data_IF_976486917611
#
_entry.id   IF_976486917611
#
_cell.length_a   1.000
_cell.length_b   1.000
_cell.length_c   1.000
_cell.angle_alpha   90.00
_cell.angle_beta   90.00
_cell.angle_gamma   90.00
#
_symmetry.space_group_name_H-M   'P 1'
#
loop_
_entity.id
_entity.type
_entity.pdbx_description
1 polymer ?
#
# COMPACT_ATOMS: atom_id res chain seq x y z
N UNK A 1 -3.89 29.47 -16.30
CA UNK A 1 -2.84 29.82 -17.52
C UNK A 1 -1.47 30.57 -17.07
N UNK A 2 -0.59 30.15 -18.05
CA UNK A 2 0.85 30.55 -17.45
C UNK A 2 0.67 32.55 -17.65
N UNK A 3 1.25 32.76 -17.62
CA UNK A 3 1.74 34.52 -17.06
C UNK A 3 3.06 34.21 -18.65
N UNK A 4 3.60 33.61 -18.66
CA UNK A 4 4.61 33.23 -20.18
C UNK A 4 4.64 32.71 -20.80
N UNK A 5 5.17 32.89 -22.38
CA UNK A 5 4.76 32.10 -23.55
C UNK A 5 5.81 31.64 -24.04
N UNK A 6 6.90 31.95 -23.29
CA UNK A 6 8.42 32.04 -23.67
C UNK A 6 9.16 30.32 -23.12
N UNK A 7 10.58 30.71 -23.08
CA UNK A 7 11.60 30.30 -21.96
C UNK A 7 11.41 29.97 -20.49
N UNK A 8 10.64 30.93 -20.17
CA UNK A 8 9.71 31.40 -18.76
C UNK A 8 9.01 30.86 -18.33
N UNK A 9 8.31 30.03 -19.43
CA UNK A 9 7.02 29.44 -19.00
C UNK A 9 7.19 27.95 -18.37
N UNK A 10 8.06 27.47 -19.15
CA UNK A 10 8.94 26.32 -18.30
C UNK A 10 9.12 25.97 -16.76
N UNK A 11 10.06 27.29 -16.79
CA UNK A 11 9.97 27.94 -15.43
C UNK A 11 8.91 27.96 -14.30
N UNK A 12 7.63 28.47 -15.07
CA UNK A 12 6.69 29.08 -14.60
C UNK A 12 5.89 27.82 -14.00
N UNK A 13 5.68 26.87 -15.75
CA UNK A 13 5.09 25.92 -15.14
C UNK A 13 5.60 24.55 -14.12
N UNK A 14 7.27 24.71 -13.93
CA UNK A 14 7.61 23.77 -13.06
C UNK A 14 7.08 23.97 -11.33
N UNK A 15 7.66 25.12 -11.06
CA UNK A 15 7.13 25.85 -9.79
C UNK A 15 6.01 25.99 -9.42
N UNK A 16 4.86 26.45 -10.33
CA UNK A 16 3.51 26.26 -10.54
C UNK A 16 2.87 24.50 -9.77
N UNK A 17 3.54 23.58 -10.41
CA UNK A 17 3.54 22.19 -10.32
C UNK A 17 3.94 21.80 -8.92
N UNK A 18 5.01 22.22 -8.53
CA UNK A 18 5.66 22.13 -7.07
C UNK A 18 4.87 22.69 -6.00
N UNK A 19 4.33 23.83 -6.42
CA UNK A 19 3.13 24.50 -4.96
C UNK A 19 1.82 23.50 -5.31
N UNK A 20 1.28 22.82 -5.91
CA UNK A 20 0.05 22.12 -6.03
C UNK A 20 0.64 20.38 -5.85
N UNK A 21 2.34 20.41 -5.39
CA UNK A 21 2.31 19.39 -4.90
C UNK A 21 2.33 18.19 -6.33
N UNK A 22 2.28 18.47 -7.46
CA UNK A 22 2.62 17.60 -8.37
C UNK A 22 3.90 16.66 -8.59
N UNK A 23 4.43 15.46 -8.81
CA UNK A 23 5.32 14.72 -8.81
C UNK A 23 5.95 14.94 -10.12
N UNK A 24 7.27 15.58 -9.71
CA UNK A 24 8.13 16.42 -10.86
C UNK A 24 9.08 14.96 -11.45
N UNK A 25 8.65 14.52 -12.56
CA UNK A 25 9.94 13.33 -12.78
C UNK A 25 11.28 13.41 -13.63
N UNK A 26 12.39 13.47 -13.88
CA UNK A 26 13.34 13.69 -14.31
C UNK A 26 13.34 12.65 -15.08
N UNK A 27 13.91 12.54 -16.46
CA UNK A 27 14.04 11.55 -17.84
C UNK A 27 15.47 11.78 -18.20
N UNK A 28 15.96 11.00 -18.38
CA UNK A 28 17.54 11.63 -19.12
C UNK A 28 17.11 11.27 -20.32
N UNK A 29 17.66 12.39 -20.58
CA UNK A 29 17.38 12.51 -22.11
C UNK A 29 19.12 12.57 -23.00
N UNK A 30 19.52 12.16 -24.18
CA UNK A 30 20.37 12.62 -25.00
C UNK A 30 20.26 14.19 -25.25
N UNK A 31 21.53 15.06 -25.31
CA UNK A 31 20.88 16.14 -26.17
C UNK A 31 22.10 16.02 -26.98
N UNK A 32 21.60 16.51 -28.15
CA UNK A 32 22.75 16.72 -29.42
C UNK A 32 23.14 18.61 -29.46
N UNK A 33 24.59 18.74 -29.24
CA UNK A 33 24.53 20.16 -29.43
C UNK A 33 25.93 20.52 -30.73
N UNK A 34 25.20 20.86 -31.76
CA UNK A 34 25.85 21.06 -33.29
C UNK A 34 26.99 21.81 -32.82
N UNK A 35 28.22 21.70 -33.67
CA UNK A 35 28.81 22.69 -33.44
C UNK A 35 28.68 24.22 -33.55
N UNK A 36 29.64 24.79 -32.82
CA UNK A 36 29.47 26.62 -32.70
C UNK A 36 28.72 27.13 -33.83
N UNK A 37 29.24 26.93 -34.95
CA UNK A 37 29.02 27.70 -36.65
C UNK A 37 27.36 26.76 -36.61
N UNK A 38 27.15 26.27 -36.04
CA UNK A 38 25.27 25.20 -36.89
C UNK A 38 24.36 25.45 -35.43
N UNK A 39 24.43 26.47 -34.24
CA UNK A 39 24.31 27.11 -33.47
C UNK A 39 23.17 28.08 -33.82
N UNK A 40 21.88 27.55 -34.39
CA UNK A 40 20.51 28.50 -34.29
C UNK A 40 20.39 29.09 -32.51
N UNK A 41 20.44 30.14 -32.18
CA UNK A 41 20.13 30.65 -30.72
C UNK A 41 19.16 31.74 -30.77
N UNK A 42 17.71 31.21 -30.95
CA UNK A 42 16.77 32.94 -30.49
C UNK A 42 16.50 33.06 -29.27
N UNK A 43 17.73 33.33 -28.44
CA UNK A 43 17.97 33.77 -27.15
C UNK A 43 18.56 35.24 -27.28
N UNK A 44 18.12 36.33 -27.03
CA UNK A 44 17.97 37.49 -26.86
C UNK A 44 19.11 37.92 -25.41
N UNK A 45 19.87 38.23 -25.09
CA UNK A 45 20.88 37.87 -23.78
C UNK A 45 20.17 38.96 -22.84
N UNK A 46 19.64 40.18 -23.12
CA UNK A 46 19.73 41.40 -22.70
C UNK A 46 17.98 41.41 -22.01
N UNK A 47 17.46 41.14 -23.16
CA UNK A 47 15.37 41.50 -23.26
C UNK A 47 15.13 39.59 -22.28
N UNK A 48 15.77 38.68 -23.06
CA UNK A 48 15.45 37.14 -22.08
C UNK A 48 15.40 37.32 -20.48
N UNK A 49 16.96 37.83 -20.10
CA UNK A 49 17.87 38.01 -19.22
C UNK A 49 16.88 39.15 -18.14
N UNK A 50 16.50 40.19 -18.54
CA UNK A 50 15.39 40.63 -17.86
C UNK A 50 14.09 40.19 -17.70
N UNK A 51 13.09 39.56 -18.77
CA UNK A 51 12.18 39.20 -18.73
C UNK A 51 11.99 38.18 -17.31
N UNK A 52 13.28 37.09 -17.57
CA UNK A 52 13.45 35.92 -16.84
C UNK A 52 13.30 36.28 -15.03
N UNK A 53 14.60 37.34 -14.43
CA UNK A 53 14.58 37.58 -13.45
C UNK A 53 13.76 38.90 -13.16
N UNK A 54 13.02 39.22 -13.87
CA UNK A 54 11.39 40.13 -13.52
C UNK A 54 10.36 38.70 -13.28
N UNK A 55 10.37 38.29 -13.80
CA UNK A 55 9.63 36.78 -13.62
C UNK A 55 10.03 36.01 -12.17
N UNK A 56 11.45 35.58 -12.20
CA UNK A 56 11.98 35.27 -10.81
C UNK A 56 11.28 36.09 -9.38
N UNK A 57 11.54 37.47 -9.76
CA UNK A 57 11.30 37.91 -8.59
C UNK A 57 9.99 38.03 -8.08
N UNK A 58 8.95 38.15 -9.51
CA UNK A 58 7.20 37.85 -9.37
C UNK A 58 6.81 36.32 -9.06
N UNK A 59 7.70 35.68 -9.15
CA UNK A 59 7.82 33.65 -8.20
C UNK A 59 8.08 34.00 -6.90
N UNK A 60 8.86 34.92 -6.80
CA UNK A 60 9.45 35.09 -5.02
C UNK A 60 8.62 35.53 -3.97
N UNK A 61 7.77 36.74 -4.92
CA UNK A 61 6.61 37.40 -4.03
C UNK A 61 5.74 36.26 -3.99
N UNK A 62 5.39 35.41 -4.76
CA UNK A 62 3.87 34.61 -5.13
C UNK A 62 4.11 33.59 -4.41
N UNK A 63 5.81 32.94 -3.94
CA UNK A 63 6.02 31.53 -3.29
C UNK A 63 5.88 32.48 -1.67
N UNK A 64 5.51 33.85 -1.65
CA UNK A 64 5.33 33.51 -0.16
C UNK A 64 3.79 33.70 0.38
N UNK A 65 3.48 34.35 -0.67
CA UNK A 65 1.76 34.66 -0.79
C UNK A 65 0.89 34.01 -1.09
N UNK A 66 1.20 33.16 -2.10
CA UNK A 66 0.07 32.06 -2.36
C UNK A 66 1.57 30.38 -2.30
N UNK A 67 2.33 30.03 -2.72
CA UNK A 67 3.40 28.59 -2.46
C UNK A 67 3.37 28.12 -0.93
N UNK A 68 3.93 28.98 -0.09
CA UNK A 68 4.34 28.73 1.19
C UNK A 68 2.60 28.51 1.93
N UNK A 69 1.59 29.45 2.16
CA UNK A 69 0.27 28.94 2.77
C UNK A 69 -0.67 27.60 2.15
N UNK A 70 -0.22 27.36 0.98
CA UNK A 70 -0.55 25.73 -0.35
C UNK A 70 0.38 24.66 0.40
N UNK A 71 1.19 25.39 0.77
CA UNK A 71 2.60 23.85 1.16
C UNK A 71 2.28 23.65 2.68
N UNK A 72 1.77 24.83 3.33
CA UNK A 72 1.48 24.81 4.70
C UNK A 72 -0.01 24.05 4.72
N UNK A 73 -1.06 24.21 4.20
CA UNK A 73 -2.28 23.85 4.49
C UNK A 73 -2.44 22.31 3.55
N UNK A 74 -1.54 21.84 2.73
CA UNK A 74 -1.21 20.58 2.38
C UNK A 74 -0.63 19.96 3.47
N UNK A 75 -0.07 20.21 4.49
CA UNK A 75 0.85 19.79 5.32
C UNK A 75 -0.29 19.58 6.56
N UNK A 76 -0.90 20.33 7.29
CA UNK A 76 -1.62 20.43 7.94
C UNK A 76 -3.42 19.29 7.51
N UNK A 77 -3.49 19.05 6.57
CA UNK A 77 -4.44 18.54 6.15
C UNK A 77 -3.84 17.28 6.07
N UNK A 78 -2.98 17.03 5.62
CA UNK A 78 -1.92 15.91 5.59
C UNK A 78 -2.04 14.82 7.19
N UNK A 79 -1.63 15.78 7.81
CA UNK A 79 -1.32 15.99 9.33
C UNK A 79 -2.57 15.85 9.97
N UNK A 80 -3.96 16.68 9.65
CA UNK A 80 -5.09 15.87 10.28
C UNK A 80 -5.64 14.49 9.56
N UNK A 81 -5.04 14.40 8.71
CA UNK A 81 -6.10 12.93 7.74
C UNK A 81 -5.17 11.60 8.35
N UNK A 82 -3.96 11.79 8.92
CA UNK A 82 -2.91 10.50 9.56
C UNK A 82 -3.45 10.59 10.92
N UNK A 83 -3.68 11.98 12.15
CA UNK A 83 -4.39 11.90 13.07
C UNK A 83 -5.64 11.33 13.48
N UNK A 84 -6.59 11.84 12.53
CA UNK A 84 -7.83 11.02 12.30
C UNK A 84 -8.04 9.51 12.13
N UNK A 85 -6.95 9.06 11.32
CA UNK A 85 -7.04 7.89 10.60
C UNK A 85 -6.25 7.36 11.71
N UNK A 86 -5.11 7.40 12.57
CA UNK A 86 -4.49 6.62 13.54
C UNK A 86 -5.89 6.54 14.66
N UNK A 87 -6.27 7.61 15.13
CA UNK A 87 -7.19 7.53 16.42
C UNK A 87 -8.28 6.70 16.37
N UNK A 88 -9.14 6.68 14.95
CA UNK A 88 -10.28 5.89 14.48
C UNK A 88 -9.80 4.95 14.54
N UNK A 89 -8.41 4.01 13.83
CA UNK A 89 -8.18 2.56 14.01
C UNK A 89 -7.50 1.94 15.43
N UNK A 90 -6.90 3.14 16.53
CA UNK A 90 -6.29 2.85 17.62
C UNK A 90 -8.21 2.36 18.41
N UNK A 91 -8.79 3.41 18.25
CA UNK A 91 -10.42 3.49 19.06
C UNK A 91 -11.11 2.24 18.57
N UNK A 92 -10.89 1.68 17.46
CA UNK A 92 -11.70 0.62 16.90
C UNK A 92 -11.51 -0.49 16.93
N UNK A 93 -9.72 -0.86 17.11
CA UNK A 93 -9.13 -1.66 17.33
C UNK A 93 -8.80 -2.29 18.86
N UNK A 94 -8.79 -1.17 19.75
CA UNK A 94 -8.66 -1.50 21.29
C UNK A 94 -9.79 -1.27 22.10
N UNK A 95 -10.87 -0.42 21.57
CA UNK A 95 -11.89 -0.17 22.28
C UNK A 95 -13.17 -1.22 22.20
N UNK A 96 -12.77 -1.41 20.78
CA UNK A 96 -14.44 -2.37 20.22
C UNK A 96 -13.89 -3.91 19.55
N UNK A 97 -12.94 -3.94 18.48
CA UNK A 97 -12.37 -5.20 18.21
C UNK A 97 -11.49 -6.08 19.11
N UNK A 98 -11.08 -5.78 19.83
CA UNK A 98 -10.35 -6.41 20.83
C UNK A 98 -10.79 -7.08 22.20
N UNK A 99 -11.54 -5.84 22.87
CA UNK A 99 -12.46 -6.61 23.86
C UNK A 99 -13.56 -7.44 23.56
N UNK A 100 -14.13 -7.17 22.27
CA UNK A 100 -15.04 -8.24 21.73
C UNK A 100 -14.53 -9.70 21.76
N UNK A 101 -13.40 -9.74 20.88
CA UNK A 101 -12.51 -10.67 20.82
C UNK A 101 -12.22 -11.36 21.67
N UNK A 102 -11.34 -10.81 23.29
CA UNK A 102 -11.33 -10.75 24.27
C UNK A 102 -12.28 -12.02 25.27
N UNK A 103 -13.54 -10.89 25.29
CA UNK A 103 -14.79 -11.64 25.85
C UNK A 103 -14.56 -13.16 25.41
N UNK A 104 -15.01 -13.08 23.79
CA UNK A 104 -15.37 -14.02 22.92
C UNK A 104 -14.42 -15.09 23.30
N UNK A 105 -12.80 -15.00 22.85
CA UNK A 105 -12.19 -16.19 23.36
C UNK A 105 -12.16 -16.65 24.91
N UNK A 106 -12.29 -15.98 25.45
CA UNK A 106 -12.58 -16.27 27.54
C UNK A 106 -13.88 -16.96 28.24
N UNK A 107 -14.94 -17.08 27.09
CA UNK A 107 -15.92 -17.53 27.06
C UNK A 107 -15.81 -19.25 26.46
N UNK A 108 -15.79 -19.97 27.34
CA UNK A 108 -15.72 -21.69 27.15
C UNK A 108 -14.26 -21.64 26.65
N UNK A 109 -14.20 -22.93 25.83
CA UNK A 109 -13.24 -23.12 25.20
C UNK A 109 -13.11 -22.77 23.69
N UNK A 110 -11.85 -22.68 23.38
CA UNK A 110 -11.21 -22.43 21.88
C UNK A 110 -11.88 -24.15 21.00
N UNK A 111 -12.77 -23.75 19.93
CA UNK A 111 -13.17 -24.71 19.30
C UNK A 111 -12.81 -24.23 17.80
N UNK A 112 -12.55 -24.99 16.58
CA UNK A 112 -12.51 -25.11 15.71
C UNK A 112 -13.79 -23.69 14.88
N UNK A 113 -14.62 -23.65 15.10
CA UNK A 113 -16.08 -22.95 14.88
C UNK A 113 -15.79 -21.37 15.50
N UNK A 114 -14.47 -21.27 16.70
CA UNK A 114 -14.25 -20.00 17.15
C UNK A 114 -13.42 -19.87 16.51
N UNK A 115 -12.35 -20.43 16.25
CA UNK A 115 -11.44 -19.84 15.41
C UNK A 115 -12.41 -19.10 14.08
N UNK A 116 -12.90 -20.35 13.47
CA UNK A 116 -13.69 -19.15 12.30
C UNK A 116 -14.17 -18.18 12.09
N UNK A 117 -14.40 -18.07 13.39
CA UNK A 117 -15.95 -17.13 13.44
C UNK A 117 -14.44 -15.79 13.64
N UNK A 118 -13.60 -15.97 14.63
CA UNK A 118 -12.46 -14.71 14.79
C UNK A 118 -11.71 -14.27 13.62
N UNK A 119 -11.40 -15.21 12.38
CA UNK A 119 -10.84 -15.14 11.05
C UNK A 119 -12.33 -14.29 10.38
N UNK A 120 -13.73 -14.30 10.67
CA UNK A 120 -14.72 -13.65 10.13
C UNK A 120 -15.12 -11.93 10.99
N UNK A 121 -14.50 -11.82 12.10
CA UNK A 121 -14.45 -10.99 12.52
C UNK A 121 -13.14 -9.87 12.26
N UNK A 122 -11.96 -10.53 12.12
CA UNK A 122 -10.86 -9.97 11.34
C UNK A 122 -11.14 -9.22 10.37
N UNK A 123 -11.48 -10.47 9.20
CA UNK A 123 -12.04 -9.76 8.05
C UNK A 123 -13.31 -8.89 8.02
N UNK A 124 -14.32 -8.62 8.66
CA UNK A 124 -15.30 -7.80 8.14
C UNK A 124 -14.52 -6.08 9.25
N UNK A 125 -13.61 -6.14 10.16
CA UNK A 125 -12.89 -5.39 10.66
C UNK A 125 -11.77 -4.72 9.41
N UNK A 126 -11.46 -5.77 8.79
CA UNK A 126 -10.80 -5.19 7.84
C UNK A 126 -11.38 -4.38 6.35
N UNK A 127 -12.69 -4.99 6.51
CA UNK A 127 -13.30 -4.84 5.03
C UNK A 127 -14.04 -3.35 5.69
N UNK A 128 -14.35 -3.20 7.08
CA UNK A 128 -14.69 -2.45 7.34
C UNK A 128 -13.74 -0.78 7.56
N UNK A 129 -12.78 -0.88 8.05
CA UNK A 129 -11.73 -0.05 8.14
C UNK A 129 -11.10 0.40 6.81
N UNK A 130 -11.32 -0.70 5.72
CA UNK A 130 -10.14 0.04 4.29
C UNK A 130 -11.86 0.45 3.32
N UNK A 131 -12.83 -0.14 3.21
CA UNK A 131 -14.22 -0.02 2.11
C UNK A 131 -15.00 0.65 2.85
N UNK A 132 -15.72 0.41 4.00
CA UNK A 132 -16.54 0.99 4.12
C UNK A 132 -16.31 2.10 4.99
N UNK A 133 -15.84 2.42 6.36
CA UNK A 133 -15.70 3.36 6.72
C UNK A 133 -14.28 4.29 5.51
N UNK A 134 -13.01 3.54 5.29
CA UNK A 134 -12.18 4.35 4.67
C UNK A 134 -11.31 4.51 4.75
N UNK A 135 -10.14 5.83 4.73
CA UNK A 135 -9.07 6.09 4.93
C UNK A 135 -9.53 7.57 4.12
N UNK A 136 -9.28 8.71 5.02
CA UNK A 136 -9.90 9.75 3.85
C UNK A 136 -8.38 10.21 3.17
N UNK A 137 -9.83 10.67 1.92
CA UNK A 137 -8.61 10.63 0.85
C UNK A 137 -8.25 9.86 0.04
N UNK A 138 -8.60 8.74 0.06
CA UNK A 138 -8.42 7.29 -0.48
C UNK A 138 -9.09 7.24 -1.50
N UNK A 139 -9.01 6.02 -2.40
CA UNK A 139 -10.09 5.22 -3.27
C UNK A 139 -9.44 3.36 -3.27
N UNK A 140 -10.29 2.89 -3.14
CA UNK A 140 -10.05 1.44 -3.22
C UNK A 140 -10.45 0.70 -4.00
N UNK A 141 -9.69 0.05 -5.12
CA UNK A 141 -10.18 -0.57 -6.28
C UNK A 141 -9.26 -1.85 -6.32
N UNK A 142 -10.59 -3.02 -6.52
CA UNK A 142 -9.64 -4.20 -7.17
C UNK A 142 -9.89 -5.07 -8.60
N UNK A 143 -9.03 -5.50 -9.01
CA UNK A 143 -9.11 -6.03 -10.47
C UNK A 143 -8.69 -7.18 -10.35
N UNK A 144 -10.20 -8.22 -10.73
CA UNK A 144 -9.91 -9.47 -10.40
C UNK A 144 -10.34 -10.45 -11.51
N UNK A 145 -9.95 -11.23 -12.09
CA UNK A 145 -10.50 -11.68 -13.22
C UNK A 145 -10.96 -11.11 -14.52
N UNK A 146 -9.97 -10.01 -14.69
CA UNK A 146 -10.26 -8.85 -15.81
C UNK A 146 -11.11 -7.72 -15.24
N UNK A 147 -12.14 -7.98 -14.31
CA UNK A 147 -13.44 -6.79 -13.95
C UNK A 147 -12.51 -6.08 -12.77
N UNK A 148 -13.27 -4.57 -13.13
CA UNK A 148 -12.60 -3.49 -11.92
C UNK A 148 -13.69 -3.56 -11.43
N UNK A 149 -13.68 -3.47 -10.26
CA UNK A 149 -14.70 -3.66 -9.23
C UNK A 149 -13.95 -2.10 -8.16
N UNK A 150 -15.15 -1.48 -7.68
CA UNK A 150 -14.94 0.04 -7.28
C UNK A 150 -15.55 -0.16 -5.89
N UNK A 151 -15.07 0.16 -4.99
CA UNK A 151 -16.06 0.97 -3.61
C UNK A 151 -15.98 -0.84 -2.63
N UNK A 152 -17.53 -0.72 -2.96
CA UNK A 152 -18.16 -1.93 -1.60
C UNK A 152 -18.72 -2.77 -2.64
N UNK A 153 -18.97 -2.95 -3.97
CA UNK A 153 -19.16 -4.20 -4.23
C UNK A 153 -18.50 -5.54 -4.16
N UNK A 154 -19.64 -6.82 -4.37
CA UNK A 154 -18.99 -7.54 -4.06
C UNK A 154 -17.50 -8.67 -4.75
N UNK A 155 -16.91 -8.97 -4.16
CA UNK A 155 -15.59 -9.94 -5.72
C UNK A 155 -16.12 -11.12 -5.35
N UNK A 156 -16.53 -11.44 -6.77
CA UNK A 156 -16.94 -13.00 -7.72
C UNK A 156 -15.25 -13.90 -7.96
N UNK A 157 -14.85 -14.21 -6.90
CA UNK A 157 -13.66 -15.18 -7.33
C UNK A 157 -13.66 -15.95 -6.06
N UNK A 158 -13.27 -17.63 -6.58
CA UNK A 158 -12.81 -18.90 -5.67
C UNK A 158 -11.67 -18.56 -4.59
N UNK A 159 -11.91 -18.03 -3.49
CA UNK A 159 -11.24 -17.86 -1.87
C UNK A 159 -11.63 -19.11 -1.30
N UNK A 160 -12.39 -20.12 -1.76
CA UNK A 160 -12.51 -21.67 -1.10
C UNK A 160 -11.58 -22.30 -1.14
N UNK A 161 -11.03 -22.73 -2.37
CA UNK A 161 -9.52 -23.96 -2.63
C UNK A 161 -8.50 -22.56 -2.11
N UNK A 162 -7.90 -24.07 -1.19
CA UNK A 162 -6.48 -22.93 -0.29
C UNK A 162 -5.52 -23.13 -1.43
N UNK A 163 -4.35 -21.70 -1.33
CA UNK A 163 -3.51 -21.33 -2.40
C UNK A 163 -2.71 -20.74 -1.20
N UNK A 164 -1.11 -20.74 -1.88
CA UNK A 164 -0.06 -19.71 -1.55
C UNK A 164 -0.26 -18.57 -2.50
N UNK A 165 -0.92 -17.44 -1.46
CA UNK A 165 -1.18 -16.25 -2.16
C UNK A 165 0.20 -15.33 -1.87
N UNK A 166 0.94 -14.98 -2.75
CA UNK A 166 2.54 -14.11 -3.07
C UNK A 166 2.03 -12.61 -3.30
N UNK A 167 2.34 -11.70 -2.68
CA UNK A 167 2.61 -10.25 -2.69
C UNK A 167 3.27 -9.53 -2.91
N UNK A 168 3.17 -8.44 -3.53
CA UNK A 168 4.32 -7.66 -3.59
C UNK A 168 4.33 -6.62 -2.16
N UNK A 169 5.38 -6.29 -1.55
CA UNK A 169 5.56 -5.69 0.07
C UNK A 169 5.49 -4.24 -0.01
N UNK A 170 5.01 -3.34 0.09
CA UNK A 170 4.94 -1.80 -0.40
C UNK A 170 4.55 -1.08 1.42
N UNK A 171 3.98 -1.52 2.25
CA UNK A 171 3.20 -0.54 3.31
C UNK A 171 3.20 -1.76 4.37
N UNK A 172 2.72 -1.20 5.60
CA UNK A 172 1.90 -1.87 6.74
C UNK A 172 0.51 -1.91 6.21
N UNK A 173 -0.10 -1.52 5.46
CA UNK A 173 -1.55 -1.15 5.37
C UNK A 173 -1.55 -2.45 4.19
N UNK A 174 -0.46 -3.48 3.70
CA UNK A 174 -0.73 -4.69 2.60
C UNK A 174 -1.45 -5.36 3.19
N UNK A 175 -1.35 -5.63 4.62
CA UNK A 175 -2.12 -6.73 4.82
C UNK A 175 -3.36 -6.64 5.00
N UNK A 176 -3.93 -5.30 5.14
CA UNK A 176 -5.12 -5.12 5.37
C UNK A 176 -5.99 -5.49 4.23
N UNK A 177 -4.92 -5.02 2.80
CA UNK A 177 -5.63 -4.86 1.56
C UNK A 177 -6.13 -6.31 1.15
N UNK A 178 -5.69 -7.53 1.87
CA UNK A 178 -5.39 -8.81 1.34
C UNK A 178 -6.86 -9.24 2.27
N UNK A 179 -6.61 -8.88 3.37
CA UNK A 179 -7.75 -9.37 4.52
C UNK A 179 -9.22 -8.83 3.98
N UNK A 180 -9.56 -7.80 2.94
CA UNK A 180 -10.91 -7.76 2.30
C UNK A 180 -11.07 -8.87 1.48
N UNK A 181 -10.47 -9.63 1.24
CA UNK A 181 -11.04 -10.47 -0.11
C UNK A 181 -11.63 -11.91 0.44
N UNK A 182 -11.24 -12.62 1.71
CA UNK A 182 -11.55 -13.73 2.05
C UNK A 182 -11.12 -13.91 4.04
N UNK A 183 -12.23 -14.02 4.71
CA UNK A 183 -11.72 -14.55 5.92
C UNK A 183 -10.64 -15.75 5.99
N UNK A 184 -10.41 -16.62 5.09
CA UNK A 184 -10.00 -17.47 4.52
C UNK A 184 -8.30 -17.54 4.56
N UNK A 185 -7.79 -16.81 5.30
CA UNK A 185 -6.37 -16.34 4.74
C UNK A 185 -5.28 -15.90 6.00
N UNK A 186 -4.58 -16.80 6.02
CA UNK A 186 -3.52 -16.72 7.43
C UNK A 186 -2.09 -15.89 6.79
N UNK A 187 -1.57 -15.57 7.60
CA UNK A 187 -0.15 -14.42 7.46
C UNK A 187 0.67 -15.22 7.99
N UNK A 188 2.06 -15.11 7.54
CA UNK A 188 3.29 -15.72 7.83
C UNK A 188 3.92 -14.29 8.19
N UNK A 189 4.56 -14.07 9.69
CA UNK A 189 4.67 -12.76 10.18
C UNK A 189 5.76 -13.40 11.10
N UNK A 190 6.39 -11.53 11.43
CA UNK A 190 7.59 -11.38 11.97
C UNK A 190 7.50 -11.69 13.54
N UNK A 191 8.27 -11.94 14.68
CA UNK A 191 7.77 -11.98 16.29
C UNK A 191 7.65 -10.61 16.31
N UNK A 192 7.84 -9.26 15.58
CA UNK A 192 7.34 -7.96 16.01
C UNK A 192 5.92 -7.58 16.07
N UNK A 193 5.46 -8.55 14.36
CA UNK A 193 4.15 -8.32 14.63
C UNK A 193 2.93 -9.25 15.22
N UNK A 194 3.49 -10.59 16.07
CA UNK A 194 3.37 -11.45 16.55
C UNK A 194 3.40 -11.04 18.65
N UNK A 195 4.21 -9.64 18.64
CA UNK A 195 4.19 -9.53 20.16
C UNK A 195 3.64 -8.20 19.94
N UNK A 196 2.89 -7.87 18.39
CA UNK A 196 2.06 -6.70 18.68
C UNK A 196 1.15 -6.02 20.07
N UNK A 197 1.39 -5.10 20.92
CA UNK A 197 -0.05 -4.96 21.51
C UNK A 197 -1.30 -5.12 21.64
N UNK A 198 -1.20 -4.08 20.43
CA UNK A 198 -2.46 -4.04 20.23
C UNK A 198 -3.45 -4.62 19.81
N UNK A 199 -3.00 -5.61 18.59
CA UNK A 199 -3.53 -6.77 17.28
C UNK A 199 -2.62 -8.05 17.65
N UNK A 200 -2.08 -8.37 18.34
CA UNK A 200 -1.00 -9.70 18.36
C UNK A 200 -1.81 -10.41 19.30
N UNK A 201 -2.33 -10.26 20.25
CA UNK A 201 -3.88 -10.85 21.08
C UNK A 201 -4.45 -11.63 20.13
N UNK A 202 -5.25 -10.92 18.99
CA UNK A 202 -6.01 -11.44 18.42
C UNK A 202 -5.58 -12.54 17.08
N UNK A 203 -4.37 -11.99 16.51
CA UNK A 203 -3.45 -12.68 15.42
C UNK A 203 -3.33 -13.90 16.03
N UNK A 204 -2.61 -14.07 16.79
CA UNK A 204 -2.33 -15.43 17.88
C UNK A 204 -3.66 -16.27 17.65
N UNK A 205 -4.49 -15.95 17.91
CA UNK A 205 -5.87 -16.90 18.23
C UNK A 205 -6.41 -17.11 17.20
N UNK A 206 -5.83 -15.91 16.07
CA UNK A 206 -6.71 -16.30 14.35
C UNK A 206 -5.59 -17.37 13.85
N UNK A 207 -4.47 -18.05 14.62
CA UNK A 207 -3.26 -18.73 13.99
C UNK A 207 -2.41 -18.19 12.50
N UNK A 208 -2.36 -17.17 12.78
CA UNK A 208 -1.11 -16.52 12.03
C UNK A 208 0.26 -16.94 12.64
N UNK A 209 1.02 -17.19 11.81
CA UNK A 209 2.43 -18.26 12.39
C UNK A 209 3.57 -17.08 12.26
N UNK A 210 4.23 -16.57 13.23
CA UNK A 210 5.35 -16.32 12.97
C UNK A 210 6.39 -16.88 12.67
N UNK A 211 7.50 -16.60 11.55
CA UNK A 211 8.58 -17.13 10.93
C UNK A 211 9.62 -16.70 11.35
N UNK A 212 10.39 -17.61 12.53
CA UNK A 212 11.59 -17.11 13.53
C UNK A 212 12.52 -18.38 12.86
N UNK A 213 12.34 -19.25 13.09
CA UNK A 213 13.79 -20.57 12.73
C UNK A 213 13.39 -21.55 11.42
N UNK A 214 12.36 -20.46 10.37
CA UNK A 214 12.56 -21.28 8.73
C UNK A 214 11.00 -21.74 8.80
N UNK A 215 10.65 -22.43 8.22
CA UNK A 215 9.28 -22.54 7.59
C UNK A 215 9.30 -23.75 7.94
N UNK A 216 10.35 -24.93 7.87
CA UNK A 216 10.17 -25.98 8.44
C UNK A 216 9.54 -26.43 9.46
N UNK A 217 9.96 -25.79 11.31
CA UNK A 217 9.09 -26.18 12.27
C UNK A 217 7.62 -25.41 12.32
N UNK A 218 7.06 -24.51 11.18
CA UNK A 218 5.97 -24.26 10.63
C UNK A 218 5.13 -25.38 10.11
N UNK A 219 5.46 -26.20 8.90
CA UNK A 219 4.65 -27.21 8.17
C UNK A 219 3.94 -27.94 8.82
N UNK A 220 3.64 -28.90 10.15
CA UNK A 220 2.23 -29.43 10.47
C UNK A 220 1.05 -28.13 10.85
N UNK A 221 1.54 -27.52 11.53
CA UNK A 221 0.28 -26.43 11.08
C UNK A 221 0.18 -25.49 10.07
N UNK A 222 0.57 -25.35 9.67
CA UNK A 222 0.32 -25.16 7.98
C UNK A 222 -0.32 -26.11 7.17
N UNK A 223 0.12 -27.48 7.18
CA UNK A 223 -0.60 -28.62 6.50
C UNK A 223 -2.31 -28.65 7.50
N UNK A 224 -2.57 -28.30 8.46
CA UNK A 224 -3.93 -28.33 9.48
C UNK A 224 -4.80 -27.45 8.80
N UNK A 225 -3.95 -26.09 9.10
CA UNK A 225 -4.54 -24.84 8.02
C UNK A 225 -5.33 -25.21 6.64
N UNK A 226 -4.52 -25.51 5.86
CA UNK A 226 -4.55 -25.91 4.44
C UNK A 226 -5.55 -27.02 4.41
N UNK A 227 -5.46 -27.82 5.19
CA UNK A 227 -7.02 -28.55 5.03
C UNK A 227 -7.88 -28.38 5.89
N UNK A 228 -7.77 -27.35 6.28
CA UNK A 228 -9.24 -26.85 6.67
C UNK A 228 -9.52 -25.54 5.52
N UNK A 229 -8.96 -25.68 4.66
CA UNK A 229 -9.23 -24.43 3.53
C UNK A 229 -8.71 -23.51 3.70
N UNK A 230 -7.89 -23.05 4.49
CA UNK A 230 -7.01 -21.85 4.68
C UNK A 230 -6.05 -21.64 3.81
N UNK A 231 -5.78 -20.49 2.47
CA UNK A 231 -4.76 -19.93 2.46
C UNK A 231 -3.77 -19.37 2.59
N UNK A 232 -2.40 -19.38 2.25
CA UNK A 232 -1.39 -18.73 3.08
C UNK A 232 -0.65 -17.94 2.40
N UNK A 233 -0.66 -16.58 2.87
CA UNK A 233 -0.32 -15.47 2.20
C UNK A 233 1.24 -14.94 2.79
N UNK A 234 1.92 -14.71 1.93
CA UNK A 234 3.36 -14.31 2.23
C UNK A 234 4.10 -13.18 1.01
N UNK A 235 4.80 -12.27 2.10
CA UNK A 235 5.54 -11.85 1.04
C UNK A 235 6.90 -11.92 0.95
N UNK A 236 7.01 -12.57 -0.59
CA UNK A 236 8.56 -12.99 -0.83
C UNK A 236 9.38 -12.14 -1.17
N UNK A 237 9.33 -10.74 -0.80
CA UNK A 237 10.55 -10.00 -0.92
C UNK A 237 11.46 -9.73 0.68
N UNK A 238 10.49 -10.30 1.46
CA UNK A 238 10.75 -10.54 3.06
C UNK A 238 10.94 -8.91 3.60
N UNK A 239 10.69 -8.12 2.99
CA UNK A 239 10.74 -6.62 3.71
C UNK A 239 9.94 -5.72 2.56
N UNK A 240 9.25 -4.50 3.61
CA UNK A 240 8.40 -3.77 2.82
C UNK A 240 9.95 -2.98 1.59
N UNK A 241 9.68 -2.98 0.49
CA UNK A 241 10.04 -1.60 -0.42
C UNK A 241 9.89 -0.40 0.07
N UNK A 242 11.46 0.07 -0.57
CA UNK A 242 11.59 1.67 -0.10
C UNK A 242 11.22 2.22 -1.26
N UNK A 243 10.72 2.33 -2.82
CA UNK A 243 10.75 2.62 -3.93
C UNK A 243 9.39 2.79 -4.33
N UNK A 244 8.46 1.31 -3.50
CA UNK A 244 7.45 1.13 -4.23
C UNK A 244 7.69 -0.10 -6.09
N UNK A 245 9.13 -0.63 -6.29
CA UNK A 245 9.20 -1.25 -6.80
C UNK A 245 9.69 -2.95 -6.43
N UNK A 246 9.07 -3.80 -7.10
CA UNK A 246 9.32 -5.53 -6.77
C UNK A 246 10.69 -5.63 -6.58
N UNK A 247 10.66 -6.44 -5.59
CA UNK A 247 12.51 -6.67 -5.39
C UNK A 247 12.90 -7.61 -5.56
N UNK A 248 13.54 -8.66 -5.13
CA UNK A 248 13.93 -9.95 -5.31
C UNK A 248 13.12 -11.10 -4.58
N UNK A 249 12.56 -11.93 -4.30
CA UNK A 249 11.58 -12.87 -4.39
C UNK A 249 12.19 -13.89 -3.73
N UNK A 250 12.98 -14.44 -2.21
CA UNK A 250 12.95 -15.48 -1.69
C UNK A 250 12.30 -16.48 -1.69
N UNK A 251 13.03 -18.12 -1.53
CA UNK A 251 12.40 -19.15 -2.42
C UNK A 251 11.68 -19.43 -0.93
N UNK A 252 11.05 -18.81 -0.35
CA UNK A 252 9.85 -19.82 0.82
C UNK A 252 8.91 -19.66 -0.21
N UNK A 253 8.12 -18.55 -0.62
CA UNK A 253 6.83 -19.15 -1.00
C UNK A 253 6.62 -20.05 -2.00
N UNK A 254 7.90 -20.52 -2.79
CA UNK A 254 7.48 -21.68 -3.59
C UNK A 254 8.00 -22.89 -3.42
N UNK A 255 8.86 -22.99 -2.23
CA UNK A 255 8.75 -24.11 -1.08
C UNK A 255 7.19 -24.65 -0.90
N UNK A 256 6.78 -23.48 0.14
CA UNK A 256 5.72 -23.51 0.69
C UNK A 256 4.85 -24.48 -0.42
N UNK A 257 4.83 -23.98 -1.92
CA UNK A 257 4.14 -24.73 -3.02
C UNK A 257 4.04 -25.99 -3.08
N UNK A 258 5.38 -26.20 -2.96
CA UNK A 258 5.78 -27.15 -3.54
C UNK A 258 5.41 -28.53 -2.14
N UNK A 259 6.35 -28.09 -0.95
CA UNK A 259 5.88 -28.86 0.09
C UNK A 259 4.09 -29.32 0.42
N UNK A 260 3.36 -28.04 0.11
CA UNK A 260 1.81 -28.16 0.55
C UNK A 260 1.11 -28.87 -0.42
N UNK A 261 1.66 -28.67 -1.95
CA UNK A 261 0.83 -29.28 -3.27
C UNK A 261 -0.10 -27.82 -3.33
N UNK A 262 0.21 -27.07 -3.24
CA UNK A 262 -0.92 -26.03 -3.48
C UNK A 262 -0.53 -25.12 -4.77
N UNK A 263 -1.36 -24.27 -5.24
CA UNK A 263 -1.24 -23.29 -6.22
C UNK A 263 -0.66 -22.32 -5.90
N UNK A 264 -0.07 -21.24 -6.63
CA UNK A 264 0.46 -19.78 -6.15
C UNK A 264 -0.70 -19.24 -6.97
N UNK A 265 -1.27 -18.00 -5.87
CA UNK A 265 -1.86 -17.50 -6.35
C UNK A 265 -1.24 -16.00 -6.43
N UNK A 266 -0.78 -15.13 -7.33
CA UNK A 266 0.01 -14.10 -7.40
C UNK A 266 -1.50 -12.45 -7.07
N UNK A 267 -0.81 -11.70 -6.27
CA UNK A 267 -1.26 -10.55 -6.00
C UNK A 267 -0.63 -9.37 -6.05
N UNK A 268 -0.77 -8.41 -6.78
CA UNK A 268 -0.50 -7.54 -7.10
C UNK A 268 -0.97 -6.54 -6.35
N UNK A 269 0.15 -5.14 -5.12
CA UNK A 269 -0.50 -4.38 -4.85
C UNK A 269 -0.04 -2.77 -5.33
N UNK A 270 -0.63 -1.95 -5.54
CA UNK A 270 -0.32 -0.48 -5.98
C UNK A 270 -0.68 0.88 -4.76
N UNK A 271 0.07 1.13 -4.95
CA UNK A 271 -0.39 3.01 -3.94
C UNK A 271 -0.20 2.51 -2.24
N UNK A 272 -0.35 1.59 -1.82
CA UNK A 272 -0.29 1.77 -0.52
C UNK A 272 1.19 1.99 0.01
N UNK A 273 2.35 2.01 -0.72
CA UNK A 273 3.76 2.45 -0.17
C UNK A 273 3.59 3.63 -0.98
N UNK A 274 2.57 4.33 -1.94
CA UNK A 274 2.40 5.93 -1.81
C UNK A 274 1.70 6.85 -0.76
N UNK A 275 0.61 6.01 -0.56
CA UNK A 275 -0.09 6.25 0.81
C UNK A 275 0.19 6.21 2.07
N UNK A 276 1.28 5.11 2.68
CA UNK A 276 1.89 5.30 3.89
C UNK A 276 3.58 4.72 3.56
N UNK A 277 3.81 5.24 3.18
CA UNK A 277 5.82 5.39 2.70
C UNK A 277 6.39 4.30 3.87
N UNK A 278 7.21 3.79 3.41
CA UNK A 278 8.53 2.97 4.49
C UNK A 278 8.96 4.13 5.42
N UNK A 279 8.98 3.86 6.56
CA UNK A 279 9.94 5.01 7.33
C UNK A 279 9.08 6.22 7.59
N UNK A 280 7.71 6.44 7.24
CA UNK A 280 6.82 7.92 7.37
C UNK A 280 5.24 7.25 7.98
N UNK A 281 5.04 7.92 9.07
CA UNK A 281 3.37 7.68 9.80
C UNK A 281 2.86 8.80 8.73
N UNK A 282 2.95 9.19 7.99
CA UNK A 282 2.11 10.56 7.33
C UNK A 282 0.92 9.71 5.83
N UNK A 283 -0.66 9.83 6.40
CA UNK A 283 -0.95 8.85 5.83
C UNK A 283 -1.16 10.01 4.55
N UNK A 284 -1.18 10.01 3.12
CA UNK A 284 -1.04 10.60 1.90
C UNK A 284 -2.31 10.21 1.20
N UNK A 285 -3.09 11.01 0.42
CA UNK A 285 -4.26 10.72 -0.62
C UNK A 285 -3.42 9.89 -1.30
N UNK A 286 -4.57 9.39 -2.10
CA UNK A 286 -4.32 7.97 -3.07
C UNK A 286 -4.93 6.84 -3.24
N UNK A 287 -4.50 6.16 -4.29
CA UNK A 287 -5.42 5.19 -4.57
C UNK A 287 -5.01 3.02 -4.02
N UNK A 288 -6.09 2.70 -3.34
CA UNK A 288 -5.41 1.01 -3.38
C UNK A 288 -5.76 0.60 -4.10
N UNK A 289 -4.85 0.06 -5.30
CA UNK A 289 -5.15 -0.96 -6.01
C UNK A 289 -4.57 -2.17 -6.12
N UNK A 290 -5.59 -3.15 -5.97
CA UNK A 290 -5.18 -4.29 -6.02
C UNK A 290 -5.91 -5.16 -6.76
N UNK A 291 -5.24 -6.14 -7.95
CA UNK A 291 -5.09 -6.74 -8.73
C UNK A 291 -4.96 -8.52 -8.30
N UNK A 292 -5.78 -9.30 -8.30
CA UNK A 292 -6.20 -11.20 -8.35
C UNK A 292 -5.62 -11.35 -9.51
N UNK A 293 -4.54 -12.17 -9.72
CA UNK A 293 -3.73 -12.48 -10.69
C UNK A 293 -4.53 -14.47 -11.30
N UNK A 294 -3.89 -14.62 -12.29
CA UNK A 294 -4.76 -16.24 -12.33
C UNK A 294 -3.72 -17.40 -11.21
N UNK A 295 -4.14 -18.21 -10.87
CA UNK A 295 -3.78 -19.29 -10.16
C UNK A 295 -2.14 -20.08 -11.10
N UNK A 296 -1.49 -19.98 -10.90
CA UNK A 296 -0.49 -20.52 -11.46
C UNK A 296 0.19 -22.29 -10.83
N UNK A 297 -0.66 -22.89 -11.57
CA UNK A 297 -0.43 -24.19 -11.23
C UNK A 297 1.31 -24.87 -11.04
N UNK A 298 1.37 -26.06 -10.40
CA UNK A 298 2.97 -26.45 -9.41
C UNK A 298 3.74 -27.01 -10.70
N UNK A 299 3.24 -27.70 -12.38
CA UNK A 299 3.17 -27.87 -13.89
C UNK A 299 3.87 -26.78 -14.08
N UNK A 300 3.52 -25.62 -14.04
CA UNK A 300 4.45 -24.54 -14.82
C UNK A 300 5.36 -23.28 -14.07
#
# INVERSE_FOLDING_TARGET
SLLTNRYEAELELLVFASWHGTEIVSIPIQVYYPPRKERISHFRPGMDFARISLLNTLLCVLAIIYGLPCRLYRKMVTFLRTAYSLLFFLFFMMVIITPLAWLYIKIGRMTEKKQVRLHELIYHAARFVMIHHGIPGTKFIRKVGGMIIKGKEPVRFDFDKPRIIICNHQSHLDLMCQLVFTPKIVFLTNQWVWNNPTYGFLIRHAEYLPVIEGLEPLMPQLRSLTDRGYSIAVYPEGTRSKDCRIGRFHQGAFYLSQELGLEILPMYLYGPGKILPKKTYHLRKGIFYIEVGNPISRKE
#
